data_IF_077903797417
#
_entry.id   IF_077903797417
#
_cell.length_a   1.000
_cell.length_b   1.000
_cell.length_c   1.000
_cell.angle_alpha   90.00
_cell.angle_beta   90.00
_cell.angle_gamma   90.00
#
_symmetry.space_group_name_H-M   'P 1'
#
loop_
_entity.id
_entity.type
_entity.pdbx_description
1 polymer ?
#
# COMPACT_ATOMS: atom_id res chain seq x y z
N UNK A 1 45.43 13.71 15.76
CA UNK A 1 44.08 13.72 16.52
C UNK A 1 42.99 13.45 15.44
N UNK A 2 42.69 12.12 15.38
CA UNK A 2 42.09 11.53 14.23
C UNK A 2 40.59 11.67 14.12
N UNK A 3 39.94 12.73 13.26
CA UNK A 3 38.82 12.22 13.41
C UNK A 3 37.69 11.21 12.78
N UNK A 4 37.45 10.22 13.70
CA UNK A 4 36.41 9.18 13.13
C UNK A 4 35.07 10.03 12.76
N UNK A 5 35.15 10.60 11.54
CA UNK A 5 33.99 10.55 10.80
C UNK A 5 33.34 9.29 10.83
N UNK A 6 32.37 9.22 12.10
CA UNK A 6 31.21 8.22 12.17
C UNK A 6 30.10 8.64 10.97
N UNK A 7 30.32 7.67 9.59
CA UNK A 7 29.51 7.87 9.19
C UNK A 7 27.93 7.10 9.57
N UNK A 8 27.03 8.14 10.01
CA UNK A 8 25.97 7.17 10.05
C UNK A 8 24.96 6.53 9.11
N UNK A 9 25.39 5.31 8.63
CA UNK A 9 24.79 4.47 7.94
C UNK A 9 23.02 3.91 8.31
N UNK A 10 22.16 4.73 7.35
CA UNK A 10 21.10 5.37 7.02
C UNK A 10 20.73 4.17 6.55
N UNK A 11 20.39 3.07 7.75
CA UNK A 11 19.31 1.69 7.42
C UNK A 11 18.53 2.10 6.31
N UNK A 12 18.64 1.07 5.68
CA UNK A 12 17.68 1.17 4.92
C UNK A 12 16.49 0.13 4.36
N UNK A 13 15.20 -0.09 4.60
CA UNK A 13 14.35 -0.87 4.58
C UNK A 13 14.08 -0.73 2.76
N UNK A 14 13.65 -2.26 2.58
CA UNK A 14 13.23 -3.15 1.65
C UNK A 14 11.66 -4.22 1.72
N UNK A 15 10.89 -4.00 0.51
CA UNK A 15 10.17 -5.07 1.00
C UNK A 15 9.95 -5.86 -0.15
N UNK A 16 9.68 -7.15 -0.19
CA UNK A 16 9.42 -8.17 -0.99
C UNK A 16 7.86 -8.84 -0.63
N UNK A 17 6.94 -8.24 -1.55
CA UNK A 17 5.54 -9.19 -1.94
C UNK A 17 6.48 -10.79 -2.78
N UNK A 18 5.45 -11.37 -2.20
CA UNK A 18 5.88 -13.20 -2.56
C UNK A 18 4.31 -13.40 -2.94
N UNK A 19 4.09 -14.37 -3.94
CA UNK A 19 2.46 -14.85 -4.07
C UNK A 19 2.73 -16.23 -3.68
N UNK A 20 1.85 -16.61 -2.30
CA UNK A 20 2.32 -18.11 -1.49
C UNK A 20 0.94 -19.29 -1.77
N UNK A 21 1.18 -20.35 -1.77
CA UNK A 21 0.32 -21.55 -2.28
C UNK A 21 0.47 -22.41 -1.12
N UNK A 22 -0.78 -21.91 0.00
CA UNK A 22 -0.76 -23.06 1.15
C UNK A 22 -1.41 -24.12 1.02
N UNK A 23 -1.39 -25.35 1.54
CA UNK A 23 -2.10 -25.96 1.96
C UNK A 23 -3.92 -25.80 2.11
N UNK A 24 -4.35 -26.96 2.28
CA UNK A 24 -5.71 -26.37 2.64
C UNK A 24 -5.98 -25.93 4.42
N UNK A 25 -5.16 -26.95 4.82
CA UNK A 25 -4.75 -26.70 6.83
C UNK A 25 -4.16 -25.87 6.86
N UNK A 26 -3.31 -24.96 5.73
CA UNK A 26 -2.65 -23.76 6.44
C UNK A 26 -3.00 -22.81 6.27
N UNK A 27 -4.19 -22.83 4.75
CA UNK A 27 -5.59 -21.70 4.39
C UNK A 27 -6.36 -21.40 5.47
N UNK A 28 -6.47 -22.86 6.31
CA UNK A 28 -7.85 -22.34 7.46
C UNK A 28 -6.96 -21.81 8.35
N UNK A 29 -5.61 -21.90 8.97
CA UNK A 29 -5.12 -21.73 10.18
C UNK A 29 -4.76 -20.01 9.98
N UNK A 30 -4.29 -19.60 8.36
CA UNK A 30 -4.40 -18.29 8.29
C UNK A 30 -5.66 -17.84 8.12
N UNK A 31 -6.80 -17.89 7.63
CA UNK A 31 -8.09 -17.36 7.66
C UNK A 31 -8.36 -17.45 9.16
N UNK A 32 -7.69 -18.15 10.46
CA UNK A 32 -8.61 -18.12 11.65
C UNK A 32 -7.72 -17.02 12.43
N UNK A 33 -6.26 -17.16 12.17
CA UNK A 33 -5.35 -15.82 12.22
C UNK A 33 -5.74 -14.60 11.87
N UNK A 34 -6.44 -14.51 10.81
CA UNK A 34 -7.34 -13.19 10.28
C UNK A 34 -8.51 -12.69 11.72
N UNK A 35 -8.66 -13.68 11.37
CA UNK A 35 -10.00 -13.54 12.68
C UNK A 35 -9.84 -13.42 13.83
N UNK A 36 -8.77 -13.81 14.47
CA UNK A 36 -8.05 -14.53 15.93
C UNK A 36 -7.55 -12.76 15.85
N UNK A 37 -6.80 -11.78 14.93
CA UNK A 37 -6.21 -10.46 15.12
C UNK A 37 -7.01 -9.46 14.71
N UNK A 38 -8.22 -9.80 13.88
CA UNK A 38 -9.65 -8.80 13.96
C UNK A 38 -10.07 -8.57 15.44
N UNK A 39 -10.10 -9.57 15.78
CA UNK A 39 -11.54 -9.78 17.14
C UNK A 39 -10.49 -8.93 18.30
N UNK A 40 -9.03 -9.50 18.23
CA UNK A 40 -8.68 -8.59 19.38
C UNK A 40 -8.02 -7.42 19.08
N UNK A 41 -8.15 -7.18 17.82
CA UNK A 41 -8.19 -5.46 17.53
C UNK A 41 -9.32 -4.68 17.73
N UNK A 42 -10.56 -5.25 17.65
CA UNK A 42 -12.10 -4.78 17.55
C UNK A 42 -12.08 -4.83 19.36
N UNK A 43 -11.80 -5.76 20.01
CA UNK A 43 -11.78 -5.99 21.85
C UNK A 43 -11.24 -4.52 22.26
N UNK A 44 -9.55 -4.71 21.86
CA UNK A 44 -8.63 -3.59 22.64
C UNK A 44 -9.51 -1.97 22.16
N UNK A 45 -10.19 -1.57 20.73
CA UNK A 45 -10.13 -0.80 20.75
C UNK A 45 -12.05 -0.60 21.58
N UNK A 46 -12.63 -1.27 21.75
CA UNK A 46 -13.67 -1.28 22.97
C UNK A 46 -13.57 -0.93 23.71
N UNK A 47 -12.18 -1.48 24.74
CA UNK A 47 -12.12 -1.49 26.14
C UNK A 47 -11.41 0.15 25.94
N UNK A 48 -11.16 1.14 25.01
CA UNK A 48 -10.42 2.16 24.89
C UNK A 48 -11.76 2.94 24.91
N UNK A 49 -12.30 2.80 24.50
CA UNK A 49 -13.74 3.83 23.88
C UNK A 49 -14.52 3.89 25.19
N UNK A 50 -14.70 2.02 26.00
CA UNK A 50 -15.38 2.50 27.12
C UNK A 50 -14.83 3.09 28.34
N UNK A 51 -13.71 3.06 28.58
CA UNK A 51 -12.56 3.85 29.38
C UNK A 51 -13.04 4.93 29.58
N UNK A 52 -12.76 5.69 27.74
CA UNK A 52 -12.84 7.14 27.47
C UNK A 52 -14.64 7.71 28.04
N UNK A 53 -15.15 6.95 27.94
CA UNK A 53 -17.16 7.08 27.95
C UNK A 53 -17.02 7.60 29.28
N UNK A 54 -16.53 5.93 30.38
CA UNK A 54 -16.21 6.40 31.73
C UNK A 54 -15.49 7.08 32.37
N UNK A 55 -14.41 7.83 32.31
CA UNK A 55 -13.07 8.34 33.04
C UNK A 55 -12.83 9.25 31.94
N UNK A 56 -13.17 9.75 30.81
CA UNK A 56 -12.79 10.95 30.18
C UNK A 56 -14.30 12.04 30.01
N UNK A 57 -15.05 11.45 29.37
CA UNK A 57 -16.20 12.18 28.71
C UNK A 57 -17.16 12.87 29.38
N UNK A 58 -16.75 12.22 30.84
CA UNK A 58 -17.40 13.47 32.33
C UNK A 58 -16.85 14.61 32.31
N UNK A 59 -15.84 14.35 31.94
CA UNK A 59 -14.87 15.70 32.88
C UNK A 59 -15.32 17.38 31.65
N UNK A 60 -15.36 18.52 31.80
CA UNK A 60 -15.71 19.71 31.23
C UNK A 60 -14.33 19.27 30.28
N UNK A 61 -15.19 20.26 28.94
CA UNK A 61 -14.39 20.16 27.68
C UNK A 61 -12.89 20.63 28.26
N UNK A 62 -12.97 22.17 29.17
CA UNK A 62 -11.85 23.01 29.54
C UNK A 62 -10.65 22.25 29.96
N UNK A 63 -10.72 21.06 30.27
CA UNK A 63 -10.29 20.61 31.27
C UNK A 63 -9.66 18.83 30.73
N UNK A 64 -10.39 18.17 30.13
CA UNK A 64 -9.83 17.51 29.27
C UNK A 64 -8.45 17.17 28.86
N UNK A 65 -8.23 18.34 27.83
CA UNK A 65 -7.01 18.40 27.29
C UNK A 65 -5.62 17.97 28.26
N UNK A 66 -6.13 18.61 29.75
CA UNK A 66 -4.78 18.29 30.79
C UNK A 66 -5.45 17.11 31.08
N UNK A 67 -6.03 16.66 31.84
CA UNK A 67 -6.53 15.77 32.74
C UNK A 67 -7.01 14.17 32.28
N UNK A 68 -6.78 14.60 30.76
CA UNK A 68 -7.03 12.82 30.15
C UNK A 68 -5.68 12.41 29.97
N UNK A 69 -4.23 12.99 29.70
CA UNK A 69 -3.32 12.69 29.77
C UNK A 69 -2.46 11.96 31.13
N UNK A 70 -2.89 12.35 32.42
CA UNK A 70 -2.80 10.96 33.33
C UNK A 70 -4.20 10.26 33.70
N UNK A 71 -5.48 10.38 33.16
CA UNK A 71 -6.04 9.44 33.12
C UNK A 71 -5.71 8.06 32.55
N UNK A 72 -5.61 8.12 31.18
CA UNK A 72 -4.73 7.65 30.45
C UNK A 72 -3.65 6.79 30.75
N UNK A 73 -2.84 7.24 31.82
CA UNK A 73 -1.64 6.70 32.58
C UNK A 73 -2.51 5.42 33.28
N UNK A 74 -3.66 5.31 33.78
CA UNK A 74 -4.08 4.23 34.50
C UNK A 74 -5.01 3.33 33.68
N UNK A 75 -5.25 3.30 32.60
CA UNK A 75 -5.95 2.53 31.49
C UNK A 75 -4.70 1.30 31.78
N UNK A 76 -5.37 0.35 31.76
CA UNK A 76 -4.65 -1.04 31.54
C UNK A 76 -5.58 -2.39 30.76
N UNK A 77 -5.13 -2.21 29.50
CA UNK A 77 -6.10 -3.18 28.61
C UNK A 77 -6.05 -4.43 28.46
N UNK A 78 -6.56 -5.65 28.98
CA UNK A 78 -6.38 -6.27 28.64
C UNK A 78 -5.19 -7.18 28.11
N UNK A 79 -4.36 -7.78 28.26
CA UNK A 79 -3.20 -8.48 27.42
C UNK A 79 -3.45 -10.03 26.56
N UNK A 80 -2.51 -10.33 25.71
CA UNK A 80 -3.20 -10.92 24.81
C UNK A 80 -3.37 -12.67 25.43
N UNK A 81 -2.23 -12.78 26.73
CA UNK A 81 -2.98 -14.26 27.91
C UNK A 81 -4.11 -13.73 28.09
N UNK A 82 -4.40 -13.03 28.72
CA UNK A 82 -5.99 -12.69 29.25
C UNK A 82 -7.18 -13.19 28.34
N UNK A 83 -6.78 -12.65 27.26
CA UNK A 83 -7.67 -12.63 25.90
C UNK A 83 -7.70 -14.58 25.67
N UNK A 84 -6.83 -15.10 25.40
CA UNK A 84 -6.45 -16.52 25.61
C UNK A 84 -7.21 -17.03 26.24
N UNK A 85 -7.59 -16.69 27.59
CA UNK A 85 -8.27 -17.39 28.47
C UNK A 85 -10.05 -17.07 28.20
N UNK A 86 -10.47 -15.68 27.72
CA UNK A 86 -11.79 -15.69 27.07
C UNK A 86 -12.06 -16.35 25.70
N UNK A 87 -11.12 -16.39 25.11
CA UNK A 87 -11.07 -17.18 23.63
C UNK A 87 -10.32 -18.05 23.39
N UNK A 88 -10.68 -19.65 24.04
CA UNK A 88 -9.76 -20.15 24.13
C UNK A 88 -8.95 -20.81 22.14
N UNK A 89 -10.23 -20.44 21.31
CA UNK A 89 -9.63 -20.64 20.52
C UNK A 89 -8.14 -19.39 19.37
N UNK A 90 -8.14 -18.59 20.67
CA UNK A 90 -6.98 -17.78 20.36
C UNK A 90 -5.27 -18.24 20.51
N UNK A 91 -5.51 -19.35 21.18
CA UNK A 91 -4.20 -19.40 21.82
C UNK A 91 -3.93 -21.01 20.81
N UNK A 92 -4.51 -21.38 19.68
CA UNK A 92 -4.25 -22.16 18.24
C UNK A 92 -3.22 -21.42 17.67
N UNK A 93 -3.10 -19.65 17.20
CA UNK A 93 -2.03 -18.78 16.62
C UNK A 93 -1.56 -18.05 16.96
N UNK A 94 -0.75 -17.59 16.61
CA UNK A 94 0.80 -17.08 16.30
C UNK A 94 0.34 -15.93 17.93
N UNK A 95 0.74 -16.03 19.16
CA UNK A 95 0.95 -14.91 20.29
C UNK A 95 1.92 -13.27 19.55
N UNK A 96 2.54 -13.49 18.94
CA UNK A 96 3.38 -12.00 18.29
C UNK A 96 2.32 -11.64 17.08
N UNK A 97 1.81 -12.33 16.39
CA UNK A 97 0.43 -11.74 15.64
C UNK A 97 -0.52 -10.86 16.20
N UNK A 98 -1.37 -11.57 17.45
CA UNK A 98 -2.46 -11.29 18.15
C UNK A 98 -1.42 -9.88 18.96
N UNK A 99 -0.43 -10.15 19.52
CA UNK A 99 0.23 -8.93 20.02
C UNK A 99 0.33 -7.64 19.13
N UNK A 100 0.93 -7.99 17.71
CA UNK A 100 0.96 -6.78 16.72
C UNK A 100 -0.65 -6.25 16.24
N UNK A 101 -1.54 -7.17 16.61
CA UNK A 101 -2.47 -6.51 16.26
C UNK A 101 -3.50 -5.63 17.45
N UNK A 102 -2.70 -6.00 18.51
CA UNK A 102 -2.77 -4.42 19.38
C UNK A 102 -2.72 -4.03 19.53
N UNK A 103 -0.73 -3.43 19.24
CA UNK A 103 0.03 -2.25 18.48
C UNK A 103 -0.78 -1.84 17.76
N UNK A 104 -1.52 -2.22 16.17
CA UNK A 104 -1.55 -1.82 15.26
C UNK A 104 -2.92 -0.43 15.91
N UNK A 105 -3.68 -1.20 16.80
CA UNK A 105 -4.90 -0.30 17.17
C UNK A 105 -4.18 0.77 18.08
N UNK A 106 -3.33 0.64 18.95
CA UNK A 106 -2.78 1.87 19.62
C UNK A 106 -2.09 2.63 18.41
N UNK A 107 -1.36 2.32 17.62
CA UNK A 107 -0.61 3.17 16.42
C UNK A 107 -1.63 3.89 15.72
N UNK A 108 -2.78 2.89 15.76
CA UNK A 108 -4.36 3.98 14.71
C UNK A 108 -4.35 5.16 15.62
N UNK A 109 -4.93 4.76 16.97
CA UNK A 109 -4.90 6.30 18.00
C UNK A 109 -3.54 7.43 17.45
N UNK A 110 -2.47 6.71 17.71
CA UNK A 110 -1.64 7.54 17.68
C UNK A 110 -1.35 8.86 16.19
N UNK A 111 -1.73 8.01 15.31
CA UNK A 111 -2.07 8.00 14.13
C UNK A 111 -3.09 9.49 13.61
N UNK A 112 -4.31 9.44 14.66
CA UNK A 112 -5.20 9.96 14.66
C UNK A 112 -4.70 11.55 15.75
N UNK A 113 -4.50 10.77 16.57
CA UNK A 113 -3.99 12.38 17.20
C UNK A 113 -2.99 13.35 16.79
N UNK A 114 -1.87 12.20 15.96
CA UNK A 114 -0.85 13.62 15.13
C UNK A 114 -1.02 13.92 14.24
N UNK A 115 -2.25 13.75 13.64
CA UNK A 115 -3.48 14.08 12.63
C UNK A 115 -4.19 15.15 12.61
N UNK A 116 -4.75 15.67 13.81
CA UNK A 116 -5.19 16.38 14.40
C UNK A 116 -4.89 17.44 14.92
N UNK A 117 -3.45 17.47 15.52
CA UNK A 117 -2.27 18.55 15.67
C UNK A 117 -1.74 18.57 14.74
N UNK A 118 -1.75 18.11 13.43
CA UNK A 118 -1.20 18.58 12.08
C UNK A 118 0.17 18.39 11.89
N UNK A 119 0.93 17.39 13.14
CA UNK A 119 2.28 16.95 12.50
C UNK A 119 2.12 15.67 11.50
N UNK A 120 0.89 15.42 10.82
CA UNK A 120 1.00 13.81 10.20
C UNK A 120 0.47 14.29 8.86
N UNK A 121 1.08 14.72 7.49
CA UNK A 121 0.30 15.05 6.61
C UNK A 121 -0.71 13.82 5.80
N UNK A 122 -1.67 14.35 5.69
CA UNK A 122 -2.85 13.51 5.84
C UNK A 122 -3.80 13.62 7.00
N UNK A 123 -4.94 13.29 6.66
CA UNK A 123 -5.73 13.05 7.45
C UNK A 123 -6.14 11.72 7.70
N UNK A 124 -5.96 11.20 9.09
CA UNK A 124 -6.12 10.09 9.08
C UNK A 124 -7.46 10.45 10.39
N UNK A 125 -8.79 9.68 9.98
CA UNK A 125 -9.64 9.30 11.10
C UNK A 125 -9.93 8.63 12.44
N UNK A 126 -10.92 8.49 13.10
CA UNK A 126 -10.88 7.75 14.56
C UNK A 126 -11.02 6.47 14.23
N UNK A 127 -10.57 5.48 14.75
CA UNK A 127 -9.94 4.17 14.63
C UNK A 127 -11.12 3.60 14.45
N UNK A 128 -11.75 2.67 13.45
CA UNK A 128 -12.71 2.19 13.47
C UNK A 128 -12.51 0.50 13.68
N UNK A 129 -14.08 -0.34 13.63
CA UNK A 129 -14.05 -1.70 14.06
C UNK A 129 -13.91 -2.52 12.54
N UNK A 130 -12.69 -3.16 12.67
CA UNK A 130 -12.59 -4.09 11.29
C UNK A 130 -13.75 -5.30 11.02
N UNK A 131 -14.13 -5.24 9.82
CA UNK A 131 -14.99 -5.78 9.85
C UNK A 131 -14.45 -7.62 8.69
N UNK A 132 -15.16 -8.32 9.27
CA UNK A 132 -15.07 -9.67 8.36
C UNK A 132 -15.59 -9.15 7.02
N UNK A 133 -16.59 -8.63 6.35
CA UNK A 133 -16.72 -7.98 5.02
C UNK A 133 -15.69 -7.39 4.44
N UNK A 134 -14.80 -7.15 4.72
CA UNK A 134 -13.49 -6.48 4.77
C UNK A 134 -12.58 -7.08 3.49
N UNK A 135 -12.53 -6.55 2.22
CA UNK A 135 -12.05 -7.87 1.31
C UNK A 135 -10.34 -7.54 1.47
N UNK A 136 -9.99 -6.66 2.32
CA UNK A 136 -7.98 -6.98 2.63
C UNK A 136 -8.08 -7.55 3.80
N UNK A 137 -8.34 -8.67 3.89
CA UNK A 137 -7.83 -9.40 5.22
C UNK A 137 -6.54 -9.43 5.38
N UNK A 138 -5.67 -9.16 6.48
CA UNK A 138 -3.89 -9.50 6.61
C UNK A 138 -3.85 -9.51 8.47
N UNK A 139 -3.22 -9.92 8.36
CA UNK A 139 -2.16 -9.73 10.06
C UNK A 139 -0.25 -9.92 9.54
N UNK A 140 0.21 -8.90 10.30
CA UNK A 140 1.63 -8.86 10.59
C UNK A 140 2.16 -9.63 11.73
N UNK A 141 3.42 -10.23 11.07
CA UNK A 141 3.87 -11.20 12.18
C UNK A 141 5.61 -10.49 11.66
N UNK A 142 5.51 -10.24 13.23
CA UNK A 142 7.13 -9.83 14.09
C UNK A 142 7.77 -10.63 13.62
N UNK A 143 9.44 -10.57 13.34
CA UNK A 143 10.39 -11.50 13.25
C UNK A 143 10.88 -11.47 14.68
N UNK A 144 10.45 -12.67 15.82
CA UNK A 144 10.89 -12.65 16.60
C UNK A 144 11.79 -13.32 16.83
N UNK A 145 13.53 -13.71 17.42
CA UNK A 145 14.39 -14.83 17.52
C UNK A 145 14.49 -15.78 15.86
N UNK A 146 13.80 -14.86 15.49
CA UNK A 146 14.53 -15.63 13.62
C UNK A 146 13.42 -16.66 13.80
N UNK A 147 11.70 -16.31 14.03
CA UNK A 147 10.95 -17.14 13.85
C UNK A 147 10.23 -16.97 12.08
N UNK A 148 10.59 -16.21 11.68
CA UNK A 148 10.16 -15.73 10.88
C UNK A 148 11.58 -16.21 9.50
N UNK A 149 11.33 -17.04 8.73
CA UNK A 149 12.67 -17.45 7.46
C UNK A 149 11.94 -17.13 5.98
N UNK A 150 13.03 -17.05 5.30
CA UNK A 150 12.79 -16.74 3.61
C UNK A 150 13.85 -18.33 3.50
N UNK A 151 13.13 -19.21 2.98
CA UNK A 151 13.78 -19.84 2.40
C UNK A 151 14.49 -20.28 0.31
N UNK A 152 15.23 -19.40 0.03
CA UNK A 152 14.83 -18.66 -1.63
C UNK A 152 15.12 -19.54 -2.64
N UNK A 153 15.91 -20.14 -2.16
CA UNK A 153 16.67 -21.69 -2.98
C UNK A 153 15.64 -23.22 -2.89
N UNK A 154 14.89 -23.02 -2.33
CA UNK A 154 13.92 -24.09 -1.91
C UNK A 154 12.32 -23.91 -1.89
N UNK A 155 11.91 -22.14 -2.10
CA UNK A 155 11.16 -21.49 -2.66
C UNK A 155 9.65 -21.94 -1.67
N UNK A 156 10.07 -21.74 -0.42
CA UNK A 156 9.61 -21.63 1.33
C UNK A 156 9.61 -20.52 1.87
N UNK A 157 8.70 -19.88 2.20
CA UNK A 157 8.19 -19.23 3.53
C UNK A 157 8.17 -19.76 4.47
N UNK A 158 8.50 -19.33 5.77
CA UNK A 158 8.56 -20.24 6.94
C UNK A 158 7.79 -19.44 7.81
N UNK A 159 6.64 -19.64 8.47
CA UNK A 159 5.70 -18.42 9.21
C UNK A 159 5.27 -19.01 10.21
N UNK A 160 5.47 -18.40 11.49
CA UNK A 160 5.06 -18.92 12.85
C UNK A 160 3.41 -19.84 13.01
N UNK A 161 3.62 -20.57 13.55
CA UNK A 161 2.21 -21.45 13.36
C UNK A 161 1.82 -22.51 11.88
N UNK A 162 1.93 -21.64 11.34
CA UNK A 162 1.46 -22.24 9.83
C UNK A 162 2.53 -22.94 8.98
N UNK A 163 3.91 -23.27 9.42
CA UNK A 163 4.76 -23.81 8.97
C UNK A 163 5.53 -23.38 7.66
N UNK A 164 5.85 -24.16 6.63
CA UNK A 164 6.49 -23.78 5.51
C UNK A 164 5.50 -23.67 4.51
N UNK A 165 5.44 -21.93 3.61
CA UNK A 165 4.61 -21.96 2.54
C UNK A 165 5.14 -22.14 1.29
N UNK A 166 4.72 -22.62 0.61
CA UNK A 166 5.51 -22.46 -0.91
C UNK A 166 5.17 -21.21 -1.71
N UNK A 167 5.90 -20.81 -2.70
CA UNK A 167 5.60 -19.50 -3.79
C UNK A 167 6.24 -20.04 -4.53
N UNK A 168 6.35 -19.54 -5.83
CA UNK A 168 6.65 -19.39 -7.45
C UNK A 168 7.88 -18.71 -7.97
N UNK A 169 7.95 -17.71 -7.33
CA UNK A 169 9.16 -16.33 -8.20
C UNK A 169 10.63 -17.26 -7.89
N UNK A 170 11.30 -16.99 -8.81
CA UNK A 170 12.63 -17.45 -9.04
C UNK A 170 13.99 -16.42 -9.28
N UNK A 171 13.02 -15.08 -8.98
CA UNK A 171 14.25 -13.99 -9.44
C UNK A 171 14.47 -13.31 -8.25
N UNK A 172 15.42 -13.62 -7.55
CA UNK A 172 16.11 -12.84 -6.12
C UNK A 172 16.16 -11.07 -7.19
N UNK A 173 15.61 -10.69 -5.78
CA UNK A 173 15.78 -9.11 -5.40
C UNK A 173 17.53 -8.53 -5.82
N UNK A 174 17.65 -7.86 -6.53
CA UNK A 174 19.18 -7.70 -7.05
C UNK A 174 20.08 -6.90 -5.40
N UNK A 175 18.97 -6.55 -4.80
CA UNK A 175 19.09 -5.84 -3.33
C UNK A 175 19.97 -7.59 -2.26
N UNK A 176 19.34 -8.62 -2.59
CA UNK A 176 18.86 -9.98 -1.74
C UNK A 176 20.67 -10.10 -0.62
N UNK A 177 21.67 -9.62 -1.28
CA UNK A 177 22.34 -9.51 -0.62
C UNK A 177 23.10 -8.79 0.45
N UNK A 178 22.42 -7.59 0.07
CA UNK A 178 22.87 -6.75 1.64
C UNK A 178 21.81 -7.12 2.30
N UNK A 179 21.27 -7.77 2.54
CA UNK A 179 20.27 -7.97 3.77
C UNK A 179 20.61 -8.53 4.96
N UNK A 180 20.37 -7.45 5.72
CA UNK A 180 21.04 -7.48 7.12
C UNK A 180 20.22 -8.58 8.51
N UNK A 181 18.86 -7.86 7.86
CA UNK A 181 17.59 -8.27 9.01
C UNK A 181 16.15 -8.45 8.25
N UNK A 182 15.69 -9.75 8.99
CA UNK A 182 14.58 -9.61 8.28
C UNK A 182 13.29 -9.30 9.79
N UNK A 183 12.97 -8.25 9.37
CA UNK A 183 12.20 -7.54 10.56
C UNK A 183 10.68 -7.61 10.73
N UNK A 184 9.92 -8.22 9.69
CA UNK A 184 8.48 -8.37 10.04
C UNK A 184 8.02 -9.00 8.68
N UNK A 185 6.99 -10.26 8.86
CA UNK A 185 6.11 -10.45 7.64
C UNK A 185 4.66 -10.02 7.38
N UNK A 186 4.09 -9.49 6.72
CA UNK A 186 2.41 -9.34 6.62
C UNK A 186 2.27 -10.41 5.56
N UNK A 187 1.26 -11.27 5.99
CA UNK A 187 0.39 -12.15 5.32
C UNK A 187 -1.08 -11.70 5.43
N UNK A 188 -1.09 -11.77 3.96
CA UNK A 188 -2.52 -11.06 3.37
C UNK A 188 -2.96 -12.22 2.20
N UNK A 189 -4.60 -11.50 2.14
CA UNK A 189 -5.69 -12.17 1.52
C UNK A 189 -6.38 -11.59 0.60
N UNK A 190 -6.11 -12.11 -0.95
CA UNK A 190 -6.64 -10.62 -2.18
C UNK A 190 -8.36 -10.80 -1.82
N UNK A 191 -9.05 -9.87 -3.01
CA UNK A 191 -10.51 -10.32 -2.93
C UNK A 191 -10.99 -11.50 -4.09
N UNK A 192 -9.76 -11.75 -4.47
CA UNK A 192 -9.93 -13.14 -5.90
C UNK A 192 -9.10 -14.21 -5.32
N UNK A 193 -9.30 -14.37 -3.81
CA UNK A 193 -8.89 -15.63 -2.95
C UNK A 193 -7.70 -16.30 -3.09
N UNK A 194 -6.77 -15.50 -3.27
CA UNK A 194 -5.15 -15.43 -3.62
C UNK A 194 -4.48 -14.69 -2.30
N UNK A 195 -3.52 -15.57 -1.74
CA UNK A 195 -2.06 -14.87 -0.70
C UNK A 195 -1.55 -14.77 -0.95
N UNK A 196 -0.65 -13.79 0.18
CA UNK A 196 0.65 -13.24 -0.28
C UNK A 196 1.48 -12.90 1.15
N UNK A 197 2.24 -12.70 0.76
CA UNK A 197 3.10 -12.67 1.97
C UNK A 197 4.23 -11.63 1.85
N UNK A 198 4.24 -10.31 2.44
CA UNK A 198 4.95 -9.11 2.10
C UNK A 198 5.89 -8.75 3.39
N UNK A 199 7.02 -9.07 3.06
CA UNK A 199 8.20 -9.21 3.64
C UNK A 199 9.40 -7.94 4.32
N UNK A 200 9.54 -7.49 5.03
CA UNK A 200 10.04 -6.49 5.26
C UNK A 200 11.73 -6.40 5.75
N UNK A 201 12.39 -6.09 5.38
CA UNK A 201 14.22 -6.27 5.38
C UNK A 201 14.71 -4.85 5.70
N UNK A 202 15.45 -4.98 6.21
CA UNK A 202 16.30 -4.10 6.47
C UNK A 202 17.93 -4.49 5.47
N UNK A 203 18.54 -3.48 4.88
CA UNK A 203 19.64 -3.85 4.06
C UNK A 203 20.49 -2.96 4.65
N UNK A 204 21.47 -3.20 3.82
CA UNK A 204 23.04 -2.06 3.84
C UNK A 204 22.33 -0.79 2.85
N UNK A 205 22.74 0.26 2.54
CA UNK A 205 22.46 1.30 1.72
C UNK A 205 22.80 0.81 0.41
N UNK A 206 22.38 0.49 -0.68
CA UNK A 206 22.96 -0.12 -2.18
C UNK A 206 22.90 0.90 -3.12
N UNK A 207 23.32 1.50 -3.64
CA UNK A 207 23.19 2.88 -4.76
C UNK A 207 23.73 1.79 -6.32
N UNK A 208 22.92 1.43 -7.74
CA UNK A 208 23.41 1.11 -8.71
C UNK A 208 23.90 1.69 -9.46
N UNK A 209 25.34 1.67 -9.94
CA UNK A 209 25.97 2.89 -10.65
C UNK A 209 25.22 2.13 -12.54
N UNK A 210 25.09 3.09 -12.97
CA UNK A 210 25.01 3.32 -14.41
C UNK A 210 25.39 4.30 -15.05
N UNK A 211 26.31 3.69 -16.43
CA UNK A 211 27.16 4.40 -17.29
C UNK A 211 26.54 5.21 -18.43
N UNK A 212 26.95 6.07 -18.84
CA UNK A 212 26.40 6.47 -20.65
C UNK A 212 24.82 6.89 -20.42
N UNK A 213 24.36 7.45 -19.46
CA UNK A 213 23.22 8.68 -19.63
C UNK A 213 22.75 9.56 -19.92
N UNK A 214 22.04 9.45 -20.71
CA UNK A 214 21.52 11.00 -20.84
C UNK A 214 21.39 12.17 -19.81
N UNK A 215 21.55 13.38 -20.15
CA UNK A 215 21.54 14.48 -19.19
C UNK A 215 20.03 14.38 -18.23
N UNK A 216 19.16 15.08 -18.90
CA UNK A 216 17.56 15.05 -18.85
C UNK A 216 16.32 15.21 -19.46
N UNK A 217 15.33 14.07 -18.93
CA UNK A 217 14.53 14.24 -19.70
C UNK A 217 13.19 14.79 -18.98
N UNK A 218 11.72 15.73 -19.52
CA UNK A 218 11.05 16.46 -19.07
C UNK A 218 9.81 15.32 -19.47
N UNK A 219 8.88 15.19 -18.13
CA UNK A 219 7.43 14.28 -18.68
C UNK A 219 6.50 15.32 -18.25
N UNK A 220 5.52 15.33 -19.31
CA UNK A 220 3.90 15.49 -18.97
C UNK A 220 2.99 14.46 -18.73
N UNK A 221 2.04 15.10 -17.82
CA UNK A 221 1.38 13.82 -17.87
C UNK A 221 0.38 13.99 -18.76
N UNK A 222 -0.07 13.02 -19.55
CA UNK A 222 -1.02 12.54 -20.39
C UNK A 222 -2.04 11.74 -19.89
N UNK A 223 -3.51 11.52 -20.01
CA UNK A 223 -4.61 10.63 -19.37
C UNK A 223 -4.51 9.56 -19.93
N UNK A 224 -4.47 9.79 -21.79
CA UNK A 224 -4.42 8.63 -22.65
C UNK A 224 -3.15 7.90 -22.71
N UNK A 225 -2.24 8.42 -22.54
CA UNK A 225 -0.38 8.07 -23.05
C UNK A 225 0.34 7.95 -21.72
N UNK A 226 -0.10 7.93 -20.77
CA UNK A 226 0.59 8.15 -19.09
C UNK A 226 1.36 9.20 -19.09
N UNK A 227 1.94 9.69 -20.08
CA UNK A 227 3.31 10.96 -20.11
C UNK A 227 3.46 10.94 -21.97
N UNK A 228 4.16 12.52 -21.69
CA UNK A 228 4.60 12.74 -23.31
C UNK A 228 5.90 13.16 -22.23
N UNK A 229 6.73 13.26 -23.05
CA UNK A 229 8.25 13.37 -23.15
C UNK A 229 9.14 14.75 -23.57
N UNK A 230 9.50 15.60 -23.25
CA UNK A 230 10.50 16.35 -23.84
C UNK A 230 11.35 15.74 -25.29
N UNK A 231 11.43 14.36 -25.23
CA UNK A 231 11.89 13.99 -26.90
C UNK A 231 10.50 13.52 -27.58
N UNK A 232 9.57 13.80 -27.53
CA UNK A 232 8.08 13.75 -28.12
C UNK A 232 7.98 12.22 -28.32
N UNK A 233 8.33 11.57 -26.89
CA UNK A 233 7.86 10.07 -26.86
C UNK A 233 7.03 10.17 -25.91
N UNK A 234 5.88 9.06 -26.18
CA UNK A 234 4.73 8.55 -24.83
C UNK A 234 4.76 7.22 -24.09
N UNK A 235 3.95 7.61 -22.64
CA UNK A 235 3.99 6.14 -22.26
C UNK A 235 3.52 5.15 -23.46
N UNK A 236 3.01 5.04 -24.56
CA UNK A 236 3.01 4.52 -25.54
C UNK A 236 3.85 3.24 -26.35
N UNK A 237 4.71 4.20 -26.21
CA UNK A 237 6.04 3.65 -27.58
C UNK A 237 6.54 2.31 -26.36
N UNK A 238 6.73 2.70 -25.08
CA UNK A 238 6.99 1.63 -24.52
C UNK A 238 6.00 0.77 -24.03
N UNK A 239 5.10 0.69 -24.58
CA UNK A 239 3.90 -0.58 -24.12
C UNK A 239 2.81 -0.40 -23.08
N UNK A 240 2.77 0.96 -23.00
CA UNK A 240 1.72 1.41 -22.18
C UNK A 240 0.21 1.45 -22.83
N UNK A 241 -0.32 0.31 -22.05
CA UNK A 241 -1.95 0.49 -22.34
C UNK A 241 -2.98 0.63 -21.23
N UNK A 242 -4.10 1.50 -21.34
CA UNK A 242 -4.89 1.47 -20.29
C UNK A 242 -5.63 0.78 -19.85
N UNK A 243 -5.11 -0.30 -19.15
CA UNK A 243 -5.44 -1.21 -18.73
C UNK A 243 -6.87 -1.75 -18.08
N UNK A 244 -7.31 -0.98 -17.78
CA UNK A 244 -9.44 -0.83 -17.51
C UNK A 244 -10.03 -0.51 -18.98
N UNK A 245 -9.56 0.52 -19.78
CA UNK A 245 -9.94 0.38 -21.06
C UNK A 245 -9.87 -0.72 -21.81
N UNK A 246 -8.74 -1.44 -22.44
CA UNK A 246 -8.43 -2.63 -23.08
C UNK A 246 -9.66 -3.71 -22.52
N UNK A 247 -9.78 -4.05 -20.95
CA UNK A 247 -11.19 -4.76 -20.75
C UNK A 247 -12.31 -4.34 -20.31
N UNK A 248 -12.74 -3.07 -20.96
CA UNK A 248 -13.74 -2.40 -20.12
C UNK A 248 -14.93 -3.16 -20.65
N UNK A 249 -15.11 -4.15 -22.27
CA UNK A 249 -16.08 -4.92 -22.70
C UNK A 249 -16.30 -5.95 -21.34
N UNK A 250 -15.14 -6.91 -21.11
CA UNK A 250 -15.15 -7.62 -20.04
C UNK A 250 -15.61 -7.19 -18.68
N UNK A 251 -15.27 -6.30 -18.03
CA UNK A 251 -15.52 -5.48 -17.16
C UNK A 251 -16.81 -5.28 -16.86
N UNK A 252 -17.25 -5.01 -17.54
CA UNK A 252 -18.91 -3.99 -17.48
C UNK A 252 -19.56 -5.66 -17.71
N UNK A 253 -19.25 -6.74 -18.59
CA UNK A 253 -20.41 -7.87 -18.44
C UNK A 253 -19.62 -8.36 -17.68
N UNK A 254 -18.87 -8.92 -16.56
CA UNK A 254 -18.64 -9.57 -15.26
C UNK A 254 -19.31 -8.85 -13.80
N UNK A 255 -19.64 -7.67 -14.23
CA UNK A 255 -19.97 -6.57 -13.34
C UNK A 255 -21.52 -6.39 -12.81
N UNK A 256 -22.27 -6.08 -14.46
CA UNK A 256 -23.59 -6.94 -14.80
C UNK A 256 -24.03 -8.38 -14.35
N UNK A 257 -23.29 -9.38 -14.56
CA UNK A 257 -23.18 -10.42 -14.31
C UNK A 257 -23.33 -10.80 -12.81
N UNK A 258 -22.41 -10.11 -12.01
CA UNK A 258 -22.53 -10.05 -10.57
C UNK A 258 -23.12 -9.19 -9.89
N UNK A 259 -23.80 -8.46 -10.66
CA UNK A 259 -25.30 -7.52 -10.08
C UNK A 259 -26.48 -8.22 -10.27
N UNK A 260 -26.47 -8.76 -11.33
CA UNK A 260 -28.11 -9.82 -11.42
C UNK A 260 -27.82 -11.21 -10.61
N UNK A 261 -27.06 -11.04 -10.03
CA UNK A 261 -27.12 -12.49 -9.32
C UNK A 261 -28.03 -11.79 -7.26
N UNK A 262 -28.64 -12.35 -6.70
CA UNK A 262 -29.34 -12.37 -5.87
C UNK A 262 -28.84 -12.67 -4.52
N UNK A 263 -28.65 -11.55 -3.75
CA UNK A 263 -28.90 -12.27 -2.22
C UNK A 263 -29.85 -12.96 -1.61
N UNK A 264 -29.35 -13.62 -0.65
CA UNK A 264 -30.67 -15.03 -0.08
C UNK A 264 -31.12 -14.15 1.12
N UNK A 265 -32.52 -14.13 1.26
CA UNK A 265 -32.70 -14.03 2.40
C UNK A 265 -33.04 -15.14 3.26
N UNK A 266 -32.69 -15.09 4.02
CA UNK A 266 -33.03 -16.36 5.20
C UNK A 266 -33.76 -16.22 6.47
N UNK A 267 -34.64 -16.84 6.37
CA UNK A 267 -35.75 -16.79 7.43
C UNK A 267 -35.01 -16.92 8.91
N UNK A 268 -35.19 -15.62 10.16
CA UNK A 268 -34.54 -15.28 11.06
C UNK A 268 -33.64 -14.76 11.02
N UNK A 269 -32.93 -14.33 9.94
CA UNK A 269 -31.77 -13.76 9.58
C UNK A 269 -31.55 -12.18 9.17
N UNK A 270 -31.13 -11.27 9.92
CA UNK A 270 -31.36 -9.92 9.72
C UNK A 270 -30.29 -10.03 8.36
N UNK A 271 -29.43 -10.80 7.62
CA UNK A 271 -28.54 -10.72 7.08
C UNK A 271 -28.85 -11.06 5.90
N UNK A 272 -28.92 -10.77 4.72
CA UNK A 272 -28.75 -11.38 3.23
C UNK A 272 -27.61 -12.20 3.01
N UNK A 273 -27.72 -13.25 3.16
CA UNK A 273 -26.83 -14.36 2.87
C UNK A 273 -26.20 -14.04 1.13
N UNK A 274 -25.29 -14.42 0.46
CA UNK A 274 -24.25 -14.14 -0.58
C UNK A 274 -24.32 -15.90 -1.20
N UNK A 275 -25.67 -15.94 -2.21
CA UNK A 275 -25.48 -17.11 -2.90
C UNK A 275 -23.88 -17.61 -3.35
N UNK A 276 -23.81 -19.39 -3.49
CA UNK A 276 -22.41 -19.99 -4.15
C UNK A 276 -22.71 -19.51 -5.53
N UNK A 277 -23.11 -19.16 -6.19
CA UNK A 277 -23.40 -18.55 -7.93
C UNK A 277 -22.86 -17.40 -7.94
N UNK A 278 -23.07 -15.96 -6.56
CA UNK A 278 -22.77 -14.64 -6.30
C UNK A 278 -21.08 -14.86 -6.15
N UNK A 279 -20.89 -15.46 -5.05
CA UNK A 279 -19.65 -15.66 -4.61
C UNK A 279 -18.79 -15.73 -5.89
N UNK A 280 -19.21 -17.09 -6.52
CA UNK A 280 -18.13 -17.87 -7.70
C UNK A 280 -18.35 -16.43 -8.72
N UNK A 281 -19.18 -15.32 -9.34
CA UNK A 281 -19.35 -14.31 -9.97
C UNK A 281 -18.18 -13.08 -9.25
N UNK A 282 -18.34 -12.84 -8.04
CA UNK A 282 -17.57 -12.12 -7.14
C UNK A 282 -16.17 -12.32 -7.29
N UNK A 283 -15.63 -13.65 -7.68
CA UNK A 283 -14.14 -14.05 -7.37
C UNK A 283 -14.10 -13.99 -8.63
N UNK A 284 -14.59 -14.03 -9.99
CA UNK A 284 -14.29 -13.92 -11.02
C UNK A 284 -14.17 -12.34 -11.84
N UNK A 285 -15.10 -11.62 -11.33
CA UNK A 285 -14.35 -10.16 -11.10
C UNK A 285 -13.25 -9.82 -10.57
N UNK A 286 -12.91 -10.26 -9.42
CA UNK A 286 -12.19 -9.77 -8.87
C UNK A 286 -10.57 -10.24 -9.43
N UNK A 287 -10.41 -11.62 -9.68
CA UNK A 287 -9.51 -12.32 -10.50
C UNK A 287 -8.90 -10.83 -11.74
N UNK A 288 -10.32 -10.18 -12.73
CA UNK A 288 -9.95 -9.55 -13.38
C UNK A 288 -9.22 -8.22 -12.86
N UNK A 289 -9.77 -7.87 -11.96
CA UNK A 289 -9.81 -6.65 -11.37
C UNK A 289 -8.10 -6.74 -10.67
N UNK A 290 -8.08 -7.76 -10.29
CA UNK A 290 -6.24 -8.22 -10.02
C UNK A 290 -5.26 -7.95 -11.24
N UNK A 291 -5.95 -8.59 -12.27
CA UNK A 291 -4.87 -8.63 -13.65
C UNK A 291 -4.69 -7.40 -13.88
N UNK A 292 -5.93 -6.66 -13.78
CA UNK A 292 -6.20 -5.05 -14.47
C UNK A 292 -4.70 -4.48 -13.62
N UNK A 293 -4.90 -4.49 -12.43
CA UNK A 293 -3.64 -3.91 -11.51
C UNK A 293 -2.36 -4.08 -11.38
N UNK A 294 -2.35 -5.62 -11.88
CA UNK A 294 -1.00 -5.98 -11.89
C UNK A 294 -0.43 -5.85 -12.98
N UNK A 295 -1.16 -5.95 -14.31
CA UNK A 295 -0.20 -4.94 -15.41
C UNK A 295 -0.28 -3.81 -15.59
N UNK A 296 -0.54 -2.74 -14.89
CA UNK A 296 -0.24 -1.46 -15.22
C UNK A 296 0.99 -1.37 -13.57
N UNK A 297 0.60 -2.23 -12.77
CA UNK A 297 2.25 -1.93 -11.95
C UNK A 297 2.81 -2.66 -12.84
N UNK A 298 3.11 -3.72 -13.30
CA UNK A 298 4.40 -4.60 -13.92
C UNK A 298 4.69 -2.76 -14.78
N UNK A 299 3.97 -2.43 -16.17
CA UNK A 299 4.49 -1.86 -16.50
C UNK A 299 5.07 -0.44 -16.11
N UNK A 300 4.26 -0.30 -14.75
CA UNK A 300 4.83 1.27 -14.13
C UNK A 300 6.48 0.84 -13.43
N UNK A 301 6.58 -0.62 -13.08
CA UNK A 301 7.54 -1.01 -12.56
C UNK A 301 9.02 -1.12 -13.53
N UNK A 302 8.52 -1.64 -14.65
CA UNK A 302 9.34 -1.76 -16.21
C UNK A 302 9.82 -0.22 -16.61
N UNK A 303 8.84 0.41 -16.85
CA UNK A 303 8.96 2.13 -16.99
C UNK A 303 10.00 2.91 -16.50
N UNK A 304 9.39 3.11 -14.77
CA UNK A 304 10.07 4.10 -13.80
C UNK A 304 11.81 3.45 -13.45
N UNK A 305 12.28 2.38 -14.54
CA UNK A 305 13.37 1.82 -13.82
C UNK A 305 14.28 1.96 -15.64
N UNK A 306 13.68 1.34 -16.59
CA UNK A 306 14.01 2.16 -18.13
C UNK A 306 14.31 3.57 -17.58
N UNK A 307 13.63 4.51 -17.63
CA UNK A 307 13.93 6.00 -17.47
C UNK A 307 14.66 6.47 -16.55
N UNK A 308 15.19 5.66 -15.13
CA UNK A 308 16.34 6.35 -14.38
C UNK A 308 17.68 5.57 -14.60
N UNK A 309 17.49 4.54 -15.27
CA UNK A 309 19.09 3.59 -16.08
C UNK A 309 19.11 4.61 -17.25
N UNK A 310 17.76 5.14 -18.00
CA UNK A 310 18.72 6.08 -19.52
C UNK A 310 18.56 7.40 -18.80
N UNK A 311 18.81 8.33 -17.76
CA UNK A 311 18.94 9.79 -17.61
C UNK A 311 19.55 10.04 -16.16
N UNK A 312 19.78 11.00 -16.27
CA UNK A 312 20.66 11.44 -14.89
C UNK A 312 19.56 12.29 -14.06
N UNK A 313 18.16 12.89 -15.16
CA UNK A 313 18.02 13.89 -14.52
C UNK A 313 16.61 13.41 -14.86
N UNK A 314 15.28 13.30 -14.28
CA UNK A 314 13.55 12.85 -14.91
C UNK A 314 12.95 14.25 -13.68
N UNK A 315 12.48 15.35 -14.65
CA UNK A 315 11.96 16.22 -14.32
C UNK A 315 10.18 15.92 -14.57
N UNK A 316 9.59 16.17 -13.69
CA UNK A 316 8.08 15.97 -13.89
C UNK A 316 6.89 17.19 -13.12
N UNK A 317 5.64 17.52 -13.43
CA UNK A 317 5.40 18.26 -12.97
C UNK A 317 4.69 17.88 -11.38
N UNK A 318 4.32 18.80 -10.55
CA UNK A 318 3.97 18.59 -9.49
C UNK A 318 2.17 19.02 -10.03
N UNK A 319 1.34 18.09 -10.19
CA UNK A 319 0.29 17.95 -10.27
C UNK A 319 -0.88 17.67 -9.20
N UNK A 320 -1.85 18.67 -9.26
CA UNK A 320 -3.19 18.29 -8.12
C UNK A 320 -3.71 17.39 -8.05
N UNK A 321 -3.72 16.09 -8.76
CA UNK A 321 -4.75 15.13 -9.62
C UNK A 321 -5.85 15.27 -9.01
N UNK A 322 -6.47 15.61 -7.64
CA UNK A 322 -7.11 15.69 -6.82
C UNK A 322 -8.31 16.56 -7.71
N UNK A 323 -7.87 17.83 -7.49
CA UNK A 323 -8.37 18.81 -8.10
C UNK A 323 -8.52 18.70 -9.87
N UNK A 324 -7.77 18.44 -10.21
CA UNK A 324 -8.09 17.94 -11.50
C UNK A 324 -9.11 16.98 -12.05
N UNK A 325 -8.87 16.32 -11.40
CA UNK A 325 -10.12 14.90 -11.36
C UNK A 325 -11.78 15.34 -10.86
N UNK A 326 -11.80 16.42 -10.15
CA UNK A 326 -12.59 17.12 -9.79
C UNK A 326 -13.31 17.79 -10.87
N UNK A 327 -12.44 18.52 -11.82
CA UNK A 327 -13.05 19.43 -13.19
C UNK A 327 -13.30 18.89 -14.64
N UNK A 328 -12.32 17.42 -14.62
CA UNK A 328 -12.20 16.92 -15.58
C UNK A 328 -13.79 15.60 -15.85
N UNK A 329 -14.32 15.81 -17.30
CA UNK A 329 -15.02 14.57 -17.18
C UNK A 329 -14.24 13.34 -17.50
N UNK A 330 -13.33 13.35 -17.34
CA UNK A 330 -11.79 12.11 -17.20
C UNK A 330 -11.80 11.78 -16.12
N UNK A 331 -12.36 12.11 -14.95
CA UNK A 331 -11.87 11.45 -13.81
C UNK A 331 -11.20 9.81 -13.96
N UNK A 332 -12.31 9.20 -14.70
CA UNK A 332 -12.01 8.08 -14.56
C UNK A 332 -10.69 7.31 -15.51
N UNK A 333 -10.26 8.14 -16.44
CA UNK A 333 -9.32 7.96 -16.98
C UNK A 333 -7.71 8.49 -16.54
N UNK A 334 -7.87 9.43 -15.66
CA UNK A 334 -6.94 9.72 -14.95
C UNK A 334 -6.53 8.47 -13.45
N UNK A 335 -7.70 8.45 -12.80
CA UNK A 335 -7.34 6.83 -11.61
C UNK A 335 -6.60 5.83 -12.65
N UNK A 336 -7.14 5.74 -13.46
CA UNK A 336 -6.50 4.50 -14.69
C UNK A 336 -4.94 4.29 -14.72
N UNK A 337 -4.55 5.60 -14.52
CA UNK A 337 -2.95 6.14 -15.05
C UNK A 337 -2.55 5.30 -13.83
N UNK A 338 -2.59 5.58 -12.83
CA UNK A 338 -1.71 5.50 -11.44
C UNK A 338 -0.79 6.93 -11.37
N UNK A 339 -0.66 7.44 -12.16
CA UNK A 339 0.08 8.77 -12.50
C UNK A 339 1.24 8.83 -10.97
N UNK A 340 0.27 9.05 -9.54
CA UNK A 340 0.63 9.02 -8.22
C UNK A 340 1.83 7.75 -7.60
N UNK A 341 1.32 6.75 -8.32
CA UNK A 341 1.80 5.59 -8.24
C UNK A 341 3.28 5.46 -9.06
N UNK A 342 3.62 6.08 -10.53
CA UNK A 342 4.55 6.18 -11.15
C UNK A 342 5.42 6.92 -10.58
N UNK A 343 4.98 8.23 -10.49
CA UNK A 343 5.87 9.65 -9.55
C UNK A 343 7.04 8.67 -8.52
N UNK A 344 5.85 7.93 -7.74
CA UNK A 344 6.37 7.39 -6.03
C UNK A 344 7.81 6.30 -6.32
N UNK A 345 7.02 5.47 -7.93
CA UNK A 345 8.39 4.59 -7.88
C UNK A 345 8.83 5.36 -8.46
N UNK A 346 9.33 6.28 -9.53
CA UNK A 346 10.44 6.77 -10.44
C UNK A 346 11.51 7.54 -9.17
N UNK A 347 10.61 8.48 -7.88
CA UNK A 347 11.69 8.26 -6.49
C UNK A 347 11.87 7.59 -6.10
N UNK A 348 11.85 6.58 -5.96
CA UNK A 348 12.14 5.34 -5.39
C UNK A 348 13.29 4.72 -5.96
N UNK A 349 12.83 4.93 -7.15
CA UNK A 349 14.19 4.06 -7.95
C UNK A 349 15.27 5.12 -8.06
N UNK A 350 15.05 6.39 -8.72
CA UNK A 350 16.00 7.42 -8.46
C UNK A 350 16.91 7.37 -7.56
N UNK A 351 16.78 7.47 -5.98
CA UNK A 351 17.62 7.06 -5.09
C UNK A 351 18.44 5.77 -5.10
N UNK A 352 17.72 4.56 -5.83
CA UNK A 352 18.65 3.50 -5.58
C UNK A 352 19.28 3.35 -6.70
N UNK A 353 19.34 4.36 -8.08
CA UNK A 353 20.06 4.55 -9.33
C UNK A 353 20.75 5.88 -9.18
N UNK A 354 20.56 6.46 -8.34
CA UNK A 354 21.35 7.95 -7.92
C UNK A 354 21.08 8.69 -9.02
N UNK A 355 19.80 8.87 -9.60
CA UNK A 355 19.05 9.58 -10.79
C UNK A 355 18.14 10.19 -9.85
N UNK A 356 18.09 11.90 -10.13
CA UNK A 356 17.66 13.24 -9.31
C UNK A 356 16.18 13.13 -10.24
N UNK A 357 15.20 13.33 -9.61
CA UNK A 357 13.73 12.96 -9.89
C UNK A 357 13.62 14.39 -9.51
N UNK A 358 12.65 15.43 -10.01
CA UNK A 358 12.54 16.63 -9.61
C UNK A 358 11.37 16.68 -9.81
N UNK A 359 10.70 17.80 -9.21
CA UNK A 359 9.67 17.97 -9.48
C UNK A 359 9.18 19.93 -9.72
N UNK A 360 8.97 20.02 -11.20
CA UNK A 360 8.44 21.49 -10.89
C UNK A 360 7.60 21.97 -10.36
N UNK A 361 7.98 23.40 -10.09
CA UNK A 361 7.01 24.00 -9.65
C UNK A 361 5.24 23.93 -10.13
N UNK A 362 4.35 24.18 -9.39
CA UNK A 362 2.75 23.75 -9.86
C UNK A 362 2.62 24.87 -10.67
N UNK A 363 3.63 26.22 -10.33
CA UNK A 363 2.50 27.68 -11.12
C UNK A 363 3.75 27.94 -12.23
N UNK A 364 4.84 26.90 -12.25
CA UNK A 364 6.14 27.18 -13.61
C UNK A 364 5.08 27.49 -14.89
N UNK A 365 5.26 28.43 -15.38
CA UNK A 365 4.68 28.62 -16.94
C UNK A 365 4.90 27.83 -18.27
N UNK A 366 4.93 26.72 -18.22
CA UNK A 366 5.49 25.75 -19.16
C UNK A 366 5.36 25.92 -20.42
N UNK A 367 3.70 26.10 -20.74
CA UNK A 367 3.17 26.27 -21.91
C UNK A 367 3.70 27.84 -22.57
N UNK A 368 3.87 28.40 -21.39
CA UNK A 368 3.92 30.21 -22.17
C UNK A 368 5.54 30.21 -22.31
N UNK A 369 6.30 29.87 -21.62
CA UNK A 369 7.61 30.02 -22.32
C UNK A 369 8.09 29.07 -23.19
N UNK A 370 9.25 29.99 -24.29
CA UNK A 370 10.00 29.92 -25.25
C UNK A 370 10.88 28.59 -24.39
N UNK A 371 11.24 27.90 -24.95
CA UNK A 371 12.16 26.66 -24.86
C UNK A 371 13.81 27.12 -25.74
N UNK A 372 13.69 27.74 -26.37
CA UNK A 372 14.95 28.95 -26.95
C UNK A 372 15.48 29.68 -26.80
N UNK A 373 14.76 30.81 -26.09
CA UNK A 373 14.99 32.37 -25.79
C UNK A 373 14.74 32.24 -24.61
N UNK A 374 13.48 31.67 -23.58
CA UNK A 374 13.07 32.12 -22.52
C UNK A 374 12.09 32.80 -22.62
N UNK A 375 11.68 33.64 -23.43
CA UNK A 375 10.30 34.41 -23.46
C UNK A 375 9.02 34.23 -22.99
N UNK A 376 8.14 34.86 -21.99
CA UNK A 376 7.53 34.12 -21.82
C UNK A 376 6.15 35.29 -22.44
N UNK A 377 5.23 34.34 -22.91
CA UNK A 377 3.93 34.94 -23.60
C UNK A 377 2.92 35.01 -22.71
N UNK A 378 2.27 35.85 -22.39
CA UNK A 378 1.30 35.88 -21.34
C UNK A 378 0.36 35.88 -21.92
N UNK A 379 -0.23 36.40 -22.68
CA UNK A 379 -1.21 36.53 -24.16
C UNK A 379 -2.03 34.83 -24.56
N UNK A 380 -1.12 34.00 -24.46
CA UNK A 380 -1.44 32.58 -25.03
C UNK A 380 -2.73 32.14 -24.33
N UNK A 381 -3.64 31.81 -25.70
CA UNK A 381 -4.97 31.63 -25.29
C UNK A 381 -5.12 30.33 -25.02
N UNK A 382 -6.04 28.88 -24.69
CA UNK A 382 -5.44 27.48 -24.43
C UNK A 382 -5.94 26.75 -25.42
N UNK A 383 -6.87 27.21 -26.66
CA UNK A 383 -7.02 27.06 -27.84
C UNK A 383 -5.59 27.14 -28.95
N UNK A 384 -4.53 27.85 -28.52
CA UNK A 384 -3.61 28.16 -29.22
C UNK A 384 -2.45 26.92 -28.94
N UNK A 385 -1.86 25.95 -29.74
CA UNK A 385 -0.97 25.40 -29.53
C UNK A 385 0.30 25.03 -30.03
N UNK A 386 0.57 26.36 -30.66
CA UNK A 386 1.95 26.54 -31.65
C UNK A 386 1.67 27.93 -31.73
#
# INVERSE_FOLDING_TARGET
MSDKLVENSTIQHKSLKLRIYPTKEQSQLINQTFGCCRKLYNEHLQERNEFYIDNILPIPKEERETKSKEIYKTFKPKTEKEWKQVYLYMAEVSSSALQQARMDCDQAFVNFFKSNKGIRKGKSGFPKFKSKKDNHQSYREPNVNGNCKVLFENRLVKIPKIGKVIFKDRQFPKWWNQIQKLCSMTISKSCSGNYYVSILFEISPCTYKVENRKDAIGLDFSPSEMYVSSENQTGKDFGYVAQKQAHSKKLKKLQKKFARKQMMTVENCPRKLSSKNREKARIKLARLEEHIANSRKDWIEKESLRLVKSYNKVVIEDLNLKGISKFLRNARNMNDTSWATFVSRLQVKGKDYNCKVIKADRYFPSSQLCSCCGFQYKGLKLSERE
#
